data_IF_786522117612
#
_entry.id   IF_786522117612
#
_cell.length_a   1.000
_cell.length_b   1.000
_cell.length_c   1.000
_cell.angle_alpha   90.00
_cell.angle_beta   90.00
_cell.angle_gamma   90.00
#
_symmetry.space_group_name_H-M   'P 1'
#
loop_
_entity.id
_entity.type
_entity.pdbx_description
1 polymer ?
#
# COMPACT_ATOMS: atom_id res chain seq x y z
N UNK A 1 27.15 -5.63 3.18
CA UNK A 1 26.82 -6.44 3.98
C UNK A 1 27.96 -7.58 4.87
N UNK A 2 28.67 -6.82 5.40
CA UNK A 2 30.11 -6.99 5.66
C UNK A 2 29.70 -7.86 7.68
N UNK A 3 30.68 -8.57 8.30
CA UNK A 3 30.80 -9.47 9.09
C UNK A 3 30.49 -8.24 10.64
N UNK A 4 31.57 -7.22 10.32
CA UNK A 4 31.21 -5.74 11.43
C UNK A 4 30.30 -5.39 11.53
N UNK A 5 29.39 -5.01 10.51
CA UNK A 5 27.31 -4.49 10.52
C UNK A 5 27.03 -5.27 11.31
N UNK A 6 26.78 -6.93 11.17
CA UNK A 6 26.35 -7.84 12.24
C UNK A 6 26.71 -7.81 13.45
N UNK A 7 27.67 -7.35 14.18
CA UNK A 7 28.35 -7.33 15.18
C UNK A 7 28.20 -6.15 16.11
N UNK A 8 28.18 -4.91 15.18
CA UNK A 8 27.36 -3.09 15.54
C UNK A 8 26.38 -3.21 15.62
N UNK A 9 25.35 -4.06 15.73
CA UNK A 9 23.63 -3.99 15.72
C UNK A 9 23.07 -3.30 14.44
N UNK A 10 24.01 -2.92 13.83
CA UNK A 10 23.51 -1.86 12.29
C UNK A 10 22.92 -2.63 11.35
N UNK A 11 21.80 -3.06 11.25
CA UNK A 11 20.70 -3.74 10.43
C UNK A 11 20.29 -2.55 9.96
N UNK A 12 20.48 -2.16 8.67
CA UNK A 12 19.61 -0.57 7.87
C UNK A 12 18.85 -1.68 7.25
N UNK A 13 17.23 -0.63 7.19
CA UNK A 13 16.34 -1.54 6.70
C UNK A 13 16.83 -1.36 5.27
N UNK A 14 16.24 -2.24 4.14
CA UNK A 14 16.66 -1.72 2.52
C UNK A 14 14.97 -0.83 2.60
N UNK A 15 15.63 0.00 1.58
CA UNK A 15 14.47 0.77 0.99
C UNK A 15 13.41 0.12 0.44
N UNK A 16 11.96 0.68 0.85
CA UNK A 16 10.40 0.32 0.04
C UNK A 16 11.54 0.37 -1.53
N UNK A 17 10.47 -0.72 -1.85
CA UNK A 17 9.96 -0.98 -3.72
C UNK A 17 9.22 -0.69 -4.10
N UNK A 18 8.58 0.73 -3.85
CA UNK A 18 6.80 1.23 -4.24
C UNK A 18 6.92 0.92 -5.78
N UNK A 19 7.78 1.46 -6.52
CA UNK A 19 7.47 0.94 -7.95
C UNK A 19 7.05 -0.29 -8.63
N UNK A 20 7.60 -1.15 -7.60
CA UNK A 20 7.54 -3.03 -8.13
C UNK A 20 5.86 -2.91 -7.95
N UNK A 21 4.88 -2.00 -7.19
CA UNK A 21 3.80 -2.54 -7.68
C UNK A 21 2.97 -2.58 -8.82
N UNK A 22 3.47 -1.69 -9.67
CA UNK A 22 3.50 -1.36 -10.94
C UNK A 22 3.80 -2.86 -12.02
N UNK A 23 4.59 -3.77 -11.25
CA UNK A 23 4.72 -4.89 -11.80
C UNK A 23 2.79 -5.99 -11.34
N UNK A 24 2.13 -5.76 -11.06
CA UNK A 24 1.06 -6.60 -10.42
C UNK A 24 0.30 -5.68 -11.73
N UNK A 25 0.22 -4.60 -12.69
CA UNK A 25 -0.85 -5.01 -13.94
C UNK A 25 -0.05 -5.68 -14.76
N UNK A 26 0.83 -5.76 -14.49
CA UNK A 26 1.00 -7.21 -16.36
C UNK A 26 1.17 -8.71 -15.36
N UNK A 27 1.40 -8.55 -13.89
CA UNK A 27 1.56 -10.22 -13.30
C UNK A 27 -0.26 -10.33 -13.50
N UNK A 28 -1.11 -9.84 -13.25
CA UNK A 28 -2.56 -10.00 -13.89
C UNK A 28 -2.53 -10.89 -14.72
N UNK A 29 -2.42 -10.25 -15.55
CA UNK A 29 -2.91 -10.96 -17.04
C UNK A 29 -2.10 -12.45 -17.04
N UNK A 30 -0.89 -12.87 -16.66
CA UNK A 30 -0.06 -13.94 -16.32
C UNK A 30 -0.58 -14.68 -15.57
N UNK A 31 -1.32 -14.32 -14.29
CA UNK A 31 -2.40 -15.16 -13.42
C UNK A 31 -3.54 -15.56 -13.84
N UNK A 32 -4.34 -14.38 -14.64
CA UNK A 32 -5.50 -15.02 -15.38
C UNK A 32 -5.46 -15.89 -16.58
N UNK A 33 -4.38 -16.03 -17.11
CA UNK A 33 -3.97 -16.63 -17.85
C UNK A 33 -3.43 -18.37 -18.28
N UNK A 34 -3.05 -18.53 -16.99
CA UNK A 34 -2.02 -19.41 -16.81
C UNK A 34 -2.76 -19.95 -15.55
N UNK A 35 -3.33 -19.94 -14.78
CA UNK A 35 -3.82 -20.07 -13.32
C UNK A 35 -5.02 -19.95 -13.27
N UNK A 36 -6.08 -19.05 -14.37
CA UNK A 36 -7.24 -18.95 -14.18
C UNK A 36 -8.07 -18.23 -12.67
N UNK A 37 -6.89 -17.61 -12.16
CA UNK A 37 -6.97 -16.59 -10.87
C UNK A 37 -8.12 -15.48 -11.55
N UNK A 38 -8.66 -14.56 -10.60
CA UNK A 38 -9.31 -13.51 -11.04
C UNK A 38 -9.19 -12.47 -9.83
N UNK A 39 -8.15 -11.04 -10.34
CA UNK A 39 -7.90 -9.97 -9.46
C UNK A 39 -9.49 -9.89 -8.94
N UNK A 40 -9.10 -9.29 -7.82
CA UNK A 40 -10.48 -8.86 -6.66
C UNK A 40 -10.58 -7.15 -6.95
N UNK A 41 -12.14 -7.03 -6.90
CA UNK A 41 -12.26 -5.72 -6.92
C UNK A 41 -11.82 -4.65 -5.28
N UNK A 42 -10.63 -5.35 -4.66
CA UNK A 42 -10.27 -4.26 -3.57
C UNK A 42 -8.73 -4.68 -2.82
N UNK A 43 -8.39 -3.41 -2.99
CA UNK A 43 -6.58 -3.50 -2.26
C UNK A 43 -7.01 -2.88 -0.86
N UNK A 44 -5.67 -3.61 0.02
CA UNK A 44 -5.69 -2.78 1.17
C UNK A 44 -3.86 -3.04 1.28
N UNK A 45 -4.00 -1.69 1.71
CA UNK A 45 -2.69 -1.42 2.49
C UNK A 45 -3.02 -0.90 4.11
N UNK A 46 -1.92 -1.24 4.77
CA UNK A 46 -1.47 -2.11 6.41
C UNK A 46 -0.67 -1.08 7.18
N UNK A 47 -0.68 -0.26 7.82
CA UNK A 47 0.26 0.88 7.95
C UNK A 47 0.82 0.78 9.89
N UNK A 48 1.66 0.36 10.14
CA UNK A 48 2.20 0.50 11.41
C UNK A 48 1.95 1.46 12.34
N UNK A 49 1.47 1.49 13.76
CA UNK A 49 0.85 2.83 14.06
C UNK A 49 2.63 2.93 14.55
N UNK A 50 2.46 4.45 14.53
CA UNK A 50 4.13 5.10 15.06
C UNK A 50 3.43 5.77 16.27
N UNK A 51 4.70 5.70 17.64
CA UNK A 51 4.03 5.94 18.55
C UNK A 51 4.64 7.18 18.80
N UNK A 52 4.29 8.56 18.12
CA UNK A 52 4.88 9.21 17.96
C UNK A 52 3.32 9.98 17.57
N UNK A 53 3.16 11.63 17.59
CA UNK A 53 2.62 12.72 17.36
C UNK A 53 2.52 13.07 15.79
N UNK A 54 3.62 12.20 15.13
CA UNK A 54 3.52 12.60 13.54
C UNK A 54 1.86 11.45 13.05
N UNK A 55 1.70 10.74 13.89
CA UNK A 55 0.70 9.73 13.38
C UNK A 55 -0.76 10.45 12.88
N UNK A 56 -1.08 10.83 13.44
CA UNK A 56 -2.30 12.13 13.08
C UNK A 56 -2.26 12.80 12.23
N UNK A 57 -1.17 13.42 11.60
CA UNK A 57 -0.37 14.29 10.06
C UNK A 57 -0.51 12.99 9.52
N UNK A 58 0.07 12.21 9.53
CA UNK A 58 0.35 10.94 8.34
C UNK A 58 -1.34 10.52 8.06
N UNK A 59 -2.03 10.71 8.84
CA UNK A 59 -3.08 9.59 8.66
C UNK A 59 -3.92 11.12 7.94
N UNK A 60 -3.91 12.42 8.20
CA UNK A 60 -4.52 13.29 7.34
C UNK A 60 -3.88 13.77 5.83
N UNK A 61 -2.45 13.52 5.93
CA UNK A 61 -1.90 13.15 5.18
C UNK A 61 -2.69 12.49 3.43
N UNK A 62 -2.60 11.36 4.23
CA UNK A 62 -3.29 9.88 3.70
C UNK A 62 -4.67 10.04 3.04
N UNK A 63 -5.44 10.53 4.25
CA UNK A 63 -6.71 10.89 3.72
C UNK A 63 -7.07 12.12 2.30
N UNK A 64 -5.86 12.74 2.78
CA UNK A 64 -5.72 14.16 1.61
C UNK A 64 -5.65 13.40 0.42
N UNK A 65 -4.67 12.75 0.43
CA UNK A 65 -4.34 11.55 -1.20
C UNK A 65 -5.38 11.68 -1.71
N UNK A 66 -6.02 10.61 -0.76
CA UNK A 66 -6.37 9.52 -1.07
C UNK A 66 -8.26 10.14 -1.65
N UNK A 67 -8.26 11.44 -0.93
CA UNK A 67 -9.79 12.16 -1.55
C UNK A 67 -9.42 12.56 -2.83
N UNK A 68 -8.17 12.98 -3.73
CA UNK A 68 -7.77 13.48 -4.62
C UNK A 68 -7.95 12.45 -5.80
N UNK A 69 -7.51 10.89 -5.21
CA UNK A 69 -7.29 9.72 -6.11
C UNK A 69 -9.06 9.40 -6.30
N UNK A 70 -9.77 9.61 -5.44
CA UNK A 70 -11.15 9.26 -4.98
C UNK A 70 -11.72 10.65 -6.59
N UNK A 71 -11.62 11.59 -6.82
CA UNK A 71 -11.96 12.82 -7.26
C UNK A 71 -11.50 12.42 -9.11
N UNK A 72 -10.26 12.04 -9.30
CA UNK A 72 -10.19 11.71 -10.56
C UNK A 72 -10.29 10.52 -10.97
N UNK A 73 -10.18 9.39 -10.15
CA UNK A 73 -10.71 7.62 -10.39
C UNK A 73 -11.93 7.47 -10.20
N UNK A 74 -12.36 7.64 -9.30
CA UNK A 74 -13.68 6.92 -8.95
C UNK A 74 -13.62 6.34 -7.72
N UNK A 75 -12.29 5.72 -7.44
CA UNK A 75 -12.06 4.66 -6.15
C UNK A 75 -12.48 5.00 -5.57
N UNK A 76 -13.11 4.32 -4.75
CA UNK A 76 -13.51 4.37 -3.10
C UNK A 76 -12.91 3.75 -2.25
N UNK A 77 -12.76 4.32 -1.12
CA UNK A 77 -12.41 3.96 -0.24
C UNK A 77 -12.46 4.38 1.02
N UNK A 78 -11.64 3.29 2.32
CA UNK A 78 -11.98 3.25 3.48
C UNK A 78 -10.76 3.56 4.65
N UNK A 79 -11.32 4.43 5.33
CA UNK A 79 -9.51 3.77 6.52
C UNK A 79 -10.62 3.59 8.10
N UNK A 80 -9.58 2.49 8.78
CA UNK A 80 -9.80 1.68 9.96
C UNK A 80 -8.97 1.12 10.81
N UNK A 81 -8.64 1.47 11.99
CA UNK A 81 -7.97 0.71 12.93
C UNK A 81 -8.42 -0.39 13.32
N UNK A 82 -7.20 -1.35 13.53
CA UNK A 82 -7.98 -2.57 13.91
C UNK A 82 -7.36 -2.64 15.56
N UNK A 83 -7.87 -4.12 16.18
CA UNK A 83 -7.36 -3.76 17.50
C UNK A 83 -6.29 -3.81 17.56
N UNK A 84 -4.89 -4.25 16.84
CA UNK A 84 -3.68 -3.83 17.29
C UNK A 84 -3.13 -2.65 17.13
N UNK A 85 -4.00 -1.41 16.87
CA UNK A 85 -3.82 -0.17 16.44
C UNK A 85 -3.32 -0.07 14.88
N UNK A 86 -3.43 -0.53 14.07
CA UNK A 86 -2.75 -0.73 12.38
C UNK A 86 -3.84 -0.06 11.99
N UNK A 87 -3.61 0.75 10.87
CA UNK A 87 -4.31 1.47 10.22
C UNK A 87 -4.58 1.36 8.63
N UNK A 88 -5.45 0.73 8.75
CA UNK A 88 -5.79 -0.06 7.25
C UNK A 88 -6.52 0.66 6.32
N UNK A 89 -5.53 1.03 5.24
CA UNK A 89 -6.41 1.80 3.98
C UNK A 89 -6.85 0.72 2.65
N UNK A 90 -8.12 0.93 2.44
CA UNK A 90 -8.65 -0.32 1.44
C UNK A 90 -9.82 0.78 0.59
N UNK A 91 -8.95 0.55 -0.67
CA UNK A 91 -9.49 0.65 -1.72
C UNK A 91 -10.58 -0.25 -2.57
N UNK A 92 -11.44 0.20 -3.53
CA UNK A 92 -12.70 -0.96 -4.17
C UNK A 92 -12.60 -0.37 -4.95
N UNK A 93 -12.38 -0.67 -6.37
CA UNK A 93 -12.57 -0.38 -7.59
C UNK A 93 -12.50 -1.47 -8.66
N UNK A 94 -13.66 -1.27 -9.69
CA UNK A 94 -13.25 -2.15 -10.97
C UNK A 94 -11.93 -2.34 -11.57
N UNK A 95 -11.56 -1.59 -11.68
CA UNK A 95 -10.13 -1.02 -12.47
C UNK A 95 -9.13 -1.49 -11.51
N UNK A 96 -8.47 -2.19 -12.15
CA UNK A 96 -7.33 -3.58 -11.41
C UNK A 96 -6.38 -2.15 -11.30
N UNK A 97 -6.05 -1.48 -12.24
CA UNK A 97 -5.28 -0.31 -12.67
C UNK A 97 -4.64 0.31 -11.86
N UNK A 98 -6.23 1.00 -11.13
CA UNK A 98 -6.60 2.46 -10.50
C UNK A 98 -6.34 1.88 -8.86
N UNK A 99 -6.70 0.51 -8.67
CA UNK A 99 -6.07 -0.01 -7.46
C UNK A 99 -4.82 -0.18 -7.16
N UNK A 100 -4.05 -0.19 -8.30
CA UNK A 100 -2.58 -0.18 -8.00
C UNK A 100 -1.88 1.19 -7.68
N UNK A 101 -2.41 1.88 -8.85
CA UNK A 101 -2.25 3.38 -8.41
C UNK A 101 -2.63 3.92 -7.17
N UNK A 102 -3.74 3.71 -6.70
CA UNK A 102 -4.27 4.13 -5.35
C UNK A 102 -3.10 3.76 -4.48
N UNK A 103 -3.07 2.18 -4.31
CA UNK A 103 -2.14 1.90 -3.15
C UNK A 103 -0.77 2.42 -3.79
N UNK A 104 0.26 2.74 -4.51
CA UNK A 104 1.19 2.91 -5.06
C UNK A 104 1.27 4.52 -4.33
N UNK A 105 0.38 5.51 -4.56
CA UNK A 105 0.13 7.36 -3.86
C UNK A 105 0.72 7.21 -2.26
N UNK A 106 -0.24 6.11 -1.61
CA UNK A 106 -0.15 5.83 -0.38
C UNK A 106 0.86 4.97 0.64
N UNK A 107 1.75 4.69 -0.05
CA UNK A 107 2.56 3.55 0.34
C UNK A 107 4.17 4.31 0.44
#
# INVERSE_FOLDING_TARGET
MGFLDALLGGSKLPPAKVDKLFAMSTARVTLEAQLGLRAGEIAGLCIKPLASSAYEEVKSDIEGLLKISQKDTGTEYSIQKDDYNYLWVVLRDRDFDDLVAGVHMVS
#
